data_IF_029306504502
#
_entry.id   IF_029306504502
#
_cell.length_a   1.000
_cell.length_b   1.000
_cell.length_c   1.000
_cell.angle_alpha   90.00
_cell.angle_beta   90.00
_cell.angle_gamma   90.00
#
_symmetry.space_group_name_H-M   'P 1'
#
loop_
_entity.id
_entity.type
_entity.pdbx_description
1 polymer ?
#
# COMPACT_ATOMS: atom_id res chain seq x y z
N UNK A 1 17.22 10.83 -11.86
CA UNK A 1 18.41 10.47 -11.64
C UNK A 1 18.85 11.29 -10.63
N UNK A 2 19.59 11.04 -9.39
CA UNK A 2 20.07 12.05 -8.29
C UNK A 2 21.14 12.33 -8.74
N UNK A 3 20.98 13.25 -7.38
CA UNK A 3 22.35 14.17 -7.50
C UNK A 3 23.12 13.62 -5.76
N UNK A 4 24.11 13.30 -6.03
CA UNK A 4 24.47 12.95 -4.98
C UNK A 4 24.52 13.87 -3.29
N UNK A 5 24.52 15.44 -3.91
CA UNK A 5 24.13 16.13 -2.39
C UNK A 5 22.68 16.64 -2.43
N UNK A 6 22.15 15.80 -2.82
CA UNK A 6 20.53 16.23 -2.62
C UNK A 6 19.73 14.90 -2.14
N UNK A 7 19.64 15.02 -0.96
CA UNK A 7 18.56 13.65 -0.62
C UNK A 7 17.39 13.52 -0.61
N UNK A 8 17.04 12.57 -0.86
CA UNK A 8 14.85 12.46 -1.25
C UNK A 8 15.05 11.20 0.18
N UNK A 9 13.68 12.43 0.66
CA UNK A 9 13.45 11.74 2.11
C UNK A 9 12.18 10.86 1.00
N UNK A 10 11.99 9.86 1.87
CA UNK A 10 10.92 8.91 1.75
C UNK A 10 9.93 9.39 2.64
N UNK A 11 8.29 9.17 2.50
CA UNK A 11 7.22 8.57 3.58
C UNK A 11 6.93 7.69 4.01
N UNK A 12 8.05 6.50 3.97
CA UNK A 12 7.64 4.66 3.56
C UNK A 12 8.33 5.01 5.52
N UNK A 13 7.30 4.43 6.43
CA UNK A 13 7.65 4.03 7.42
C UNK A 13 7.49 2.33 7.86
N UNK A 14 8.16 1.78 7.13
CA UNK A 14 8.33 -0.12 7.37
C UNK A 14 8.07 -0.03 8.89
N UNK A 15 7.51 -1.19 9.13
CA UNK A 15 7.62 -1.71 10.46
C UNK A 15 6.87 -2.86 10.58
N UNK A 16 7.25 -3.11 11.84
CA UNK A 16 6.54 -5.19 12.01
C UNK A 16 5.10 -4.60 13.10
N UNK A 17 4.26 -5.78 12.60
CA UNK A 17 3.24 -5.27 12.66
C UNK A 17 2.11 -6.78 12.93
N UNK A 18 1.20 -6.85 14.01
CA UNK A 18 0.17 -8.06 14.20
C UNK A 18 -0.88 -8.27 12.89
N UNK A 19 -0.98 -9.23 12.58
CA UNK A 19 -2.24 -8.91 11.42
C UNK A 19 -3.50 -8.45 11.40
N UNK A 20 -3.72 -8.42 12.79
CA UNK A 20 -5.36 -7.89 12.72
C UNK A 20 -5.37 -6.44 13.50
N UNK A 21 -3.43 -5.77 12.72
CA UNK A 21 -3.72 -4.39 12.44
C UNK A 21 -3.41 -3.83 10.96
N UNK A 22 -3.20 -4.70 10.43
CA UNK A 22 -3.12 -4.46 8.79
C UNK A 22 -4.26 -4.77 7.97
N UNK A 23 -3.91 -4.16 7.19
CA UNK A 23 -5.05 -4.84 5.77
C UNK A 23 -3.60 -5.12 4.41
N UNK A 24 -4.27 -6.21 3.77
CA UNK A 24 -2.96 -6.70 2.66
C UNK A 24 -4.13 -6.53 1.51
N UNK A 25 -3.63 -5.63 0.63
CA UNK A 25 -3.97 -5.08 -0.60
C UNK A 25 -3.18 -5.68 -2.08
N UNK A 26 -4.02 -6.60 -2.94
CA UNK A 26 -3.28 -6.78 -3.92
C UNK A 26 -3.57 -6.37 -5.11
N UNK A 27 -4.62 -5.22 -5.20
CA UNK A 27 -5.33 -4.66 -5.93
C UNK A 27 -4.21 -3.30 -6.66
N UNK A 28 -3.71 -3.14 -7.43
CA UNK A 28 -2.22 -2.48 -7.79
C UNK A 28 -2.95 -0.83 -7.64
N UNK A 29 -4.39 -0.93 -8.20
CA UNK A 29 -4.80 0.14 -8.29
C UNK A 29 -5.00 0.88 -7.54
N UNK A 30 -5.62 0.31 -6.37
CA UNK A 30 -5.87 0.40 -5.10
C UNK A 30 -4.85 0.96 -4.26
N UNK A 31 -3.75 0.41 -4.49
CA UNK A 31 -2.67 0.43 -3.74
C UNK A 31 -2.19 2.04 -4.08
N UNK A 32 -2.24 2.28 -5.41
CA UNK A 32 -1.51 3.13 -5.91
C UNK A 32 -2.53 4.79 -5.90
N UNK A 33 -3.67 4.04 -5.60
CA UNK A 33 -4.85 5.40 -4.77
C UNK A 33 -4.03 6.01 -3.85
N UNK A 34 -4.25 4.88 -2.58
CA UNK A 34 -3.88 4.76 -1.67
C UNK A 34 -2.49 5.45 -1.17
N UNK A 35 -1.64 5.03 -1.68
CA UNK A 35 -0.43 5.97 -1.96
C UNK A 35 -0.34 7.33 -2.58
N UNK A 36 -1.47 7.69 -3.67
CA UNK A 36 -1.46 8.58 -3.75
C UNK A 36 -2.08 9.73 -3.11
N UNK A 37 -2.85 9.59 -2.45
CA UNK A 37 -3.87 9.96 -1.20
C UNK A 37 -2.93 10.08 0.47
N UNK A 38 -1.37 9.73 0.17
CA UNK A 38 -0.86 9.95 1.08
C UNK A 38 -0.76 8.29 2.47
N UNK A 39 -1.08 7.98 2.09
CA UNK A 39 -1.71 6.68 2.99
C UNK A 39 -0.41 5.21 2.39
N UNK A 40 0.33 5.51 3.24
CA UNK A 40 1.78 3.93 2.49
C UNK A 40 2.09 3.45 3.69
N UNK A 41 2.11 1.82 3.23
CA UNK A 41 2.31 0.50 3.07
C UNK A 41 3.26 0.92 4.37
N UNK A 42 3.20 -0.29 5.08
CA UNK A 42 4.27 -0.78 6.19
C UNK A 42 4.86 -1.57 5.49
N UNK A 43 4.72 -2.67 4.88
CA UNK A 43 5.16 -3.67 4.44
C UNK A 43 4.89 -4.25 3.16
N UNK A 44 5.70 -5.09 2.24
CA UNK A 44 5.31 -5.66 0.78
C UNK A 44 5.80 -6.77 0.40
N UNK A 45 5.37 -7.48 0.19
CA UNK A 45 5.81 -8.95 -0.43
C UNK A 45 5.68 -9.08 -1.78
N UNK A 46 5.99 -10.59 -2.38
CA UNK A 46 5.27 -11.45 -3.61
C UNK A 46 4.79 -12.06 -2.59
N UNK A 47 3.25 -12.19 -3.63
CA UNK A 47 2.23 -13.05 -3.59
C UNK A 47 1.89 -13.97 -4.84
N UNK A 48 1.17 -15.09 -4.45
CA UNK A 48 0.43 -15.69 -5.31
C UNK A 48 -0.97 -15.55 -5.82
N UNK A 49 -1.13 -15.21 -7.23
CA UNK A 49 -2.84 -15.21 -7.17
C UNK A 49 -3.36 -16.85 -7.48
N UNK A 50 -4.37 -17.21 -6.92
CA UNK A 50 -4.82 -18.47 -7.00
C UNK A 50 -5.66 -18.56 -8.35
N UNK A 51 -6.10 -17.80 -8.85
CA UNK A 51 -6.74 -17.97 -9.75
C UNK A 51 -5.46 -17.93 -10.92
N UNK A 52 -4.75 -17.22 -11.35
CA UNK A 52 -4.07 -17.41 -12.44
C UNK A 52 -2.49 -18.17 -12.12
N UNK A 53 -2.23 -18.00 -11.08
CA UNK A 53 -1.15 -18.88 -10.54
C UNK A 53 0.45 -18.15 -10.80
N UNK A 54 -0.26 -16.38 -10.99
CA UNK A 54 0.68 -15.39 -11.50
C UNK A 54 1.60 -15.02 -10.25
N UNK A 55 2.16 -14.35 -10.26
CA UNK A 55 3.08 -13.80 -8.97
C UNK A 55 2.74 -12.79 -8.89
N UNK A 56 2.29 -11.84 -7.55
CA UNK A 56 1.69 -10.13 -7.58
C UNK A 56 2.32 -9.69 -6.07
N UNK A 57 2.11 -8.56 -6.54
CA UNK A 57 2.67 -7.78 -5.25
C UNK A 57 1.51 -7.53 -4.09
N UNK A 58 2.12 -7.79 -2.78
CA UNK A 58 1.42 -7.75 -1.81
C UNK A 58 1.33 -6.49 -1.04
N UNK A 59 0.65 -5.45 -0.68
CA UNK A 59 1.09 -4.32 0.05
C UNK A 59 0.07 -4.25 1.55
N UNK A 60 0.77 -4.20 2.26
CA UNK A 60 0.38 -4.23 3.80
C UNK A 60 0.53 -2.89 4.24
N UNK A 61 -1.40 -2.21 4.89
CA UNK A 61 -1.17 -1.04 5.46
C UNK A 61 -1.88 -1.13 6.53
N UNK A 62 -1.40 -0.35 7.32
CA UNK A 62 -2.23 -0.21 8.66
C UNK A 62 -3.84 0.06 8.53
N UNK A 63 -4.32 -0.79 9.21
CA UNK A 63 -6.13 -0.14 9.28
C UNK A 63 -6.21 0.87 9.55
N UNK A 64 -5.62 1.45 10.40
CA UNK A 64 -6.18 2.61 11.16
C UNK A 64 -5.51 4.37 10.02
N UNK A 65 -4.69 3.74 9.11
CA UNK A 65 -4.42 4.56 8.04
C UNK A 65 -5.25 4.57 6.93
N UNK A 66 -6.34 3.48 6.89
CA UNK A 66 -7.06 3.28 5.38
C UNK A 66 -8.39 3.07 5.71
N UNK A 67 -8.87 3.63 6.76
CA UNK A 67 -10.37 3.83 6.61
C UNK A 67 -11.21 4.80 5.97
N UNK A 68 -10.62 5.99 5.56
CA UNK A 68 -11.15 6.82 4.72
C UNK A 68 -10.77 6.92 3.61
N UNK A 69 -9.97 6.38 3.25
CA UNK A 69 -9.31 5.86 1.41
C UNK A 69 -10.21 4.57 0.96
N UNK A 70 -10.53 3.58 2.12
CA UNK A 70 -11.21 2.71 1.73
C UNK A 70 -12.62 2.76 1.94
N UNK A 71 -13.12 3.67 2.19
CA UNK A 71 -14.33 4.17 1.96
C UNK A 71 -15.07 5.03 0.84
N UNK A 72 -13.97 5.77 0.46
CA UNK A 72 -13.80 6.28 -0.67
C UNK A 72 -13.79 5.29 -1.99
N UNK A 73 -12.75 4.34 -1.90
CA UNK A 73 -12.08 3.04 -2.38
C UNK A 73 -13.69 2.48 -3.05
N UNK A 74 -14.49 2.01 -1.76
CA UNK A 74 -15.49 1.48 -1.89
C UNK A 74 -16.48 2.36 -3.02
N UNK A 75 -16.74 3.16 -2.76
CA UNK A 75 -17.85 4.70 -3.47
C UNK A 75 -17.29 5.00 -4.41
N UNK A 76 -16.19 4.31 -5.01
CA UNK A 76 -15.78 4.71 -6.63
C UNK A 76 -15.29 6.78 -6.65
N UNK A 77 -14.97 6.87 -5.12
CA UNK A 77 -14.50 8.15 -4.73
C UNK A 77 -13.20 8.37 -4.82
N UNK A 78 -12.32 7.62 -4.83
CA UNK A 78 -11.25 7.55 -4.72
C UNK A 78 -9.89 7.70 -6.04
N UNK A 79 -9.34 8.70 -6.00
CA UNK A 79 -8.65 9.32 -7.17
C UNK A 79 -7.32 10.26 -6.66
#
# INVERSE_FOLDING_TARGET
>A
MERKDNMVKTNLKPRDYLPHEAVRIINPKQSLLYIKNGVYPIDMYASIDDKTNNSILAMVFLKEDTSEVYKKWCNYELD
#
